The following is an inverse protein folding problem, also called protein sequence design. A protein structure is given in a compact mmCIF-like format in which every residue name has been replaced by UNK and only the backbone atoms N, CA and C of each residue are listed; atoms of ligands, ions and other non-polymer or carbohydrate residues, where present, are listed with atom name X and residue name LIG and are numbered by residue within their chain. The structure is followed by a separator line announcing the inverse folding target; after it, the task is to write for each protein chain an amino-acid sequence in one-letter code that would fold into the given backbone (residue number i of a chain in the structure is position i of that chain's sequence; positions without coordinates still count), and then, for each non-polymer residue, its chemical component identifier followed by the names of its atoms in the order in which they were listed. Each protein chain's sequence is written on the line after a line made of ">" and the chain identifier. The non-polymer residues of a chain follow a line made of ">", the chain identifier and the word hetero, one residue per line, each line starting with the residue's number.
data_IF_642405175945
#
_entry.id   IF_642405175945
#
_cell.length_a   1.000
_cell.length_b   1.000
_cell.length_c   1.000
_cell.angle_alpha   90.00
_cell.angle_beta   90.00
_cell.angle_gamma   90.00
#
_symmetry.space_group_name_H-M   'P 1'
#
loop_
_entity.id
_entity.type
_entity.pdbx_description
1 polymer ?
#
# COMPACT_ATOMS: atom_id res chain seq x y z
N UNK A 1 5.64 -21.54 -0.47
CA UNK A 1 5.93 -20.85 -1.03
C UNK A 1 5.73 -19.99 -1.01
N UNK A 2 6.55 -18.68 -0.84
CA UNK A 2 5.99 -17.31 -0.70
C UNK A 2 6.19 -16.95 -2.48
N UNK A 3 4.91 -15.60 -2.58
CA UNK A 3 5.27 -15.41 -3.83
C UNK A 3 5.95 -14.26 -4.21
N UNK A 4 7.09 -14.32 -4.98
CA UNK A 4 8.07 -13.48 -5.52
C UNK A 4 7.32 -12.18 -6.04
N UNK A 5 7.51 -11.12 -5.66
CA UNK A 5 6.59 -9.57 -6.49
C UNK A 5 7.27 -9.18 -7.86
N UNK A 6 8.30 -9.68 -8.22
CA UNK A 6 9.24 -9.62 -8.77
C UNK A 6 9.19 -11.16 -10.34
N UNK A 7 9.73 -10.57 -11.04
CA UNK A 7 10.25 -11.65 -12.25
C UNK A 7 11.16 -11.69 -12.04
N UNK A 8 12.00 -13.29 -11.69
CA UNK A 8 13.19 -13.15 -12.40
C UNK A 8 13.25 -13.35 -13.96
N UNK A 9 13.22 -13.21 -14.85
CA UNK A 9 13.28 -12.77 -16.06
C UNK A 9 13.86 -11.57 -16.60
N UNK A 10 14.83 -11.31 -17.20
CA UNK A 10 15.50 -10.03 -17.41
C UNK A 10 14.43 -9.22 -18.68
N UNK A 11 13.80 -8.57 -18.60
CA UNK A 11 12.53 -7.88 -19.06
C UNK A 11 13.55 -7.44 -20.69
N UNK A 12 12.47 -7.35 -21.87
CA UNK A 12 13.44 -7.04 -23.17
C UNK A 12 13.25 -5.41 -23.27
N UNK A 13 12.43 -4.57 -22.07
CA UNK A 13 12.75 -3.34 -22.35
C UNK A 13 12.75 -2.37 -21.56
N UNK A 14 14.08 -1.88 -20.97
CA UNK A 14 14.04 -0.74 -20.39
C UNK A 14 12.82 -0.04 -19.52
N UNK A 15 12.39 0.00 -18.36
CA UNK A 15 10.91 0.39 -17.90
C UNK A 15 11.09 1.99 -17.05
N UNK A 16 10.76 2.38 -18.22
CA UNK A 16 11.23 4.09 -17.26
C UNK A 16 10.35 4.23 -16.62
N UNK A 17 9.35 3.61 -16.09
CA UNK A 17 8.29 3.69 -14.41
C UNK A 17 9.39 2.97 -13.23
N UNK A 18 10.41 2.51 -13.33
CA UNK A 18 11.09 2.22 -12.89
C UNK A 18 12.90 2.37 -12.67
N UNK A 19 12.80 3.18 -11.11
CA UNK A 19 14.46 3.43 -11.45
C UNK A 19 14.90 1.77 -11.34
N UNK A 20 15.98 2.08 -12.07
CA UNK A 20 16.78 0.74 -11.45
C UNK A 20 17.40 0.31 -10.69
N UNK A 21 17.01 -1.00 -9.80
CA UNK A 21 17.10 -0.86 -8.25
C UNK A 21 18.41 -1.52 -8.20
N UNK A 22 18.83 -1.97 -9.01
CA UNK A 22 19.92 -3.12 -8.96
C UNK A 22 20.48 -3.23 -10.53
N UNK A 23 21.56 -2.03 -11.39
CA UNK A 23 21.74 -2.20 -12.36
C UNK A 23 21.38 -3.06 -13.62
N UNK A 24 20.02 -3.48 -13.52
CA UNK A 24 19.27 -3.69 -14.33
C UNK A 24 18.51 -5.25 -13.90
N UNK A 25 19.40 -5.55 -12.94
CA UNK A 25 19.33 -7.19 -12.78
C UNK A 25 17.93 -7.53 -12.23
N UNK A 26 16.80 -6.49 -11.62
CA UNK A 26 15.50 -6.75 -10.96
C UNK A 26 14.25 -5.33 -11.32
N UNK A 27 14.06 -5.91 -12.42
CA UNK A 27 12.73 -4.90 -12.92
C UNK A 27 11.59 -5.13 -12.20
N UNK A 28 11.35 -4.01 -11.08
CA UNK A 28 10.46 -3.56 -10.45
C UNK A 28 9.42 -3.17 -11.14
N UNK A 29 8.17 -3.19 -11.70
CA UNK A 29 6.74 -1.65 -12.25
C UNK A 29 6.58 -2.08 -10.90
N UNK A 30 6.57 -0.86 -10.12
CA UNK A 30 5.40 -0.51 -9.04
C UNK A 30 3.89 -0.34 -9.28
N UNK A 31 3.57 -1.00 -8.81
CA UNK A 31 1.97 -1.17 -8.77
C UNK A 31 1.43 -0.65 -7.30
N UNK A 32 0.83 0.41 -7.74
CA UNK A 32 -0.29 1.67 -7.00
C UNK A 32 -1.55 1.36 -7.29
N UNK A 33 -2.33 1.10 -6.37
CA UNK A 33 -3.76 0.55 -6.38
C UNK A 33 -4.48 1.12 -5.14
N UNK A 34 -4.97 2.24 -5.50
CA UNK A 34 -6.48 2.65 -4.08
C UNK A 34 -7.82 2.69 -4.39
N UNK A 35 -8.50 2.14 -2.99
CA UNK A 35 -9.96 2.36 -3.31
C UNK A 35 -10.32 3.57 -2.20
N UNK A 36 -11.39 4.17 -2.78
CA UNK A 36 -11.78 5.00 -1.72
C UNK A 36 -13.50 4.94 -1.38
N UNK A 37 -13.68 5.84 -0.05
CA UNK A 37 -14.96 5.00 0.19
C UNK A 37 -15.72 6.41 1.03
N UNK A 38 -16.70 6.76 0.54
CA UNK A 38 -17.88 8.13 1.24
C UNK A 38 -18.56 7.48 1.97
N UNK A 39 -18.93 6.96 2.75
CA UNK A 39 -19.25 6.41 3.86
C UNK A 39 -20.61 7.55 4.57
N UNK A 40 -21.86 6.75 4.75
CA UNK A 40 -23.23 7.47 4.88
C UNK A 40 -23.19 7.65 6.64
N UNK A 41 -22.17 6.56 6.99
CA UNK A 41 -21.56 6.47 8.77
C UNK A 41 -20.41 6.58 9.17
N UNK A 42 -20.02 7.84 9.80
CA UNK A 42 -18.19 7.78 9.70
C UNK A 42 -18.31 6.56 10.73
N UNK A 43 -18.66 6.02 11.78
CA UNK A 43 -17.93 4.62 12.16
C UNK A 43 -17.53 4.02 11.79
N UNK A 44 -18.32 3.72 10.40
CA UNK A 44 -18.09 2.30 10.01
C UNK A 44 -16.51 2.75 9.04
N UNK A 45 -15.90 4.35 8.98
CA UNK A 45 -14.71 4.32 8.29
C UNK A 45 -13.34 3.10 8.61
N UNK A 46 -13.40 3.46 9.66
CA UNK A 46 -12.14 2.21 10.42
C UNK A 46 -12.56 0.60 9.98
N UNK A 47 -13.88 0.16 10.00
CA UNK A 47 -13.73 -1.15 10.02
C UNK A 47 -13.80 -1.65 8.44
N UNK A 48 -14.44 -0.65 7.79
CA UNK A 48 -14.67 -0.92 5.74
C UNK A 48 -13.13 -0.47 5.70
N UNK A 49 -12.41 0.07 6.25
CA UNK A 49 -10.77 0.33 6.17
C UNK A 49 -10.58 -0.72 6.09
N UNK A 50 -10.48 -1.63 7.69
CA UNK A 50 -9.84 -2.64 8.09
C UNK A 50 -10.06 -4.13 7.47
N UNK A 51 -11.33 -4.10 6.48
CA UNK A 51 -12.02 -4.99 5.87
C UNK A 51 -11.45 -4.72 4.76
N UNK A 52 -10.92 -3.86 4.00
CA UNK A 52 -10.60 -3.67 2.70
C UNK A 52 -9.13 -3.63 2.80
N UNK A 53 -8.45 -3.80 3.41
CA UNK A 53 -6.72 -4.24 3.89
C UNK A 53 -7.11 -5.47 4.22
N UNK A 54 -7.82 -6.12 4.19
CA UNK A 54 -7.86 -8.10 4.28
C UNK A 54 -8.82 -8.31 3.01
N UNK A 55 -9.31 -7.97 2.53
CA UNK A 55 -9.81 -8.45 1.10
C UNK A 55 -8.66 -8.98 -0.08
N UNK A 56 -7.30 -8.85 0.45
CA UNK A 56 -6.29 -8.93 -0.57
C UNK A 56 -5.57 -10.25 -0.01
N UNK A 57 -5.64 -10.89 1.17
CA UNK A 57 -4.50 -11.65 1.47
C UNK A 57 -3.95 -12.63 0.23
N UNK A 58 -2.92 -12.40 0.24
CA UNK A 58 -2.03 -13.31 -0.55
C UNK A 58 -1.70 -14.24 0.75
N UNK A 59 -1.79 -15.31 0.17
CA UNK A 59 -2.55 -16.51 1.21
C UNK A 59 -1.01 -17.15 1.93
N UNK A 60 0.09 -16.21 1.15
CA UNK A 60 1.80 -16.78 2.07
C UNK A 60 2.49 -15.64 2.50
N UNK A 61 1.41 -14.18 2.45
CA UNK A 61 2.42 -13.71 3.19
C UNK A 61 1.57 -13.08 4.64
N UNK A 62 2.26 -13.41 5.65
CA UNK A 62 2.33 -12.53 7.22
C UNK A 62 2.65 -11.15 7.01
N UNK A 63 1.37 -10.20 7.95
CA UNK A 63 1.13 -8.70 7.82
C UNK A 63 1.73 -8.43 8.61
N UNK A 64 2.61 -7.21 9.28
CA UNK A 64 2.85 -6.60 10.22
C UNK A 64 1.93 -5.32 10.09
N UNK A 65 0.96 -4.54 11.55
CA UNK A 65 0.46 -3.78 11.31
C UNK A 65 1.22 -2.48 11.91
N UNK A 66 0.85 -1.48 11.82
CA UNK A 66 1.56 -0.46 12.71
C UNK A 66 0.39 0.37 12.56
N UNK A 67 -0.42 1.48 14.15
CA UNK A 67 -0.97 2.84 13.38
C UNK A 67 -0.03 3.60 13.95
N UNK A 68 -0.50 4.82 13.45
CA UNK A 68 0.44 5.98 13.61
C UNK A 68 -0.72 7.27 13.86
N UNK A 69 -0.26 8.25 14.74
CA UNK A 69 -0.96 9.41 14.40
C UNK A 69 -0.18 10.48 13.33
N UNK A 70 -1.50 10.78 12.29
CA UNK A 70 -1.10 11.77 11.27
C UNK A 70 -2.20 13.60 11.69
N UNK A 71 -1.33 14.44 11.75
CA UNK A 71 -2.61 16.09 11.76
C UNK A 71 -3.70 15.63 10.57
N UNK A 72 -4.73 16.05 11.26
CA UNK A 72 -6.06 15.58 10.26
C UNK A 72 -6.66 14.41 9.61
N UNK A 73 -6.01 13.43 10.36
CA UNK A 73 -6.30 11.95 10.06
C UNK A 73 -7.24 11.42 11.30
N UNK A 74 -8.45 11.00 11.36
CA UNK A 74 -8.72 10.05 12.68
C UNK A 74 -7.99 8.67 12.65
N UNK A 75 -7.18 7.93 11.79
CA UNK A 75 -6.57 6.96 11.62
C UNK A 75 -5.55 7.08 10.27
N UNK A 76 -4.42 6.11 10.82
CA UNK A 76 -3.43 5.77 9.62
C UNK A 76 -3.23 4.12 10.16
N UNK A 77 -3.45 3.45 9.31
CA UNK A 77 -3.30 1.86 9.42
C UNK A 77 -1.90 1.53 8.16
N UNK A 78 -0.88 1.46 8.78
CA UNK A 78 0.27 0.89 7.75
C UNK A 78 0.12 -0.58 7.74
N UNK A 79 0.42 -1.54 6.85
CA UNK A 79 0.79 -2.82 6.77
C UNK A 79 1.58 -2.95 5.79
N UNK A 80 2.82 -4.01 6.18
CA UNK A 80 4.10 -4.29 5.66
C UNK A 80 4.16 -5.80 5.91
N UNK A 81 4.88 -6.66 5.02
CA UNK A 81 5.29 -8.06 4.80
C UNK A 81 6.48 -7.89 5.33
N UNK A 82 7.77 -9.31 5.60
CA UNK A 82 9.12 -8.84 6.33
C UNK A 82 9.45 -8.78 4.78
N UNK A 83 9.49 -9.22 3.55
CA UNK A 83 9.94 -8.74 2.45
C UNK A 83 9.94 -7.09 1.89
N UNK A 84 9.63 -6.49 2.69
CA UNK A 84 9.27 -5.10 2.70
C UNK A 84 9.18 -4.76 0.93
N UNK A 85 8.31 -5.91 -0.43
CA UNK A 85 8.27 -5.81 -1.27
C UNK A 85 6.44 -5.16 -0.99
N UNK A 86 5.68 -5.16 -0.38
CA UNK A 86 4.32 -5.51 -0.72
C UNK A 86 4.22 -4.17 0.94
N UNK A 87 3.35 -3.53 0.72
CA UNK A 87 2.78 -2.38 2.11
C UNK A 87 1.04 -2.40 1.28
N UNK A 88 0.58 -2.00 2.52
CA UNK A 88 -0.79 -1.43 2.67
C UNK A 88 -0.92 -0.13 3.21
N UNK A 89 -1.40 0.62 3.25
CA UNK A 89 -1.65 2.31 3.76
C UNK A 89 -3.18 2.09 3.99
N UNK A 90 -3.89 2.69 5.23
CA UNK A 90 -5.13 3.12 5.19
C UNK A 90 -5.08 3.86 6.32
N UNK A 91 -5.91 5.28 5.50
CA UNK A 91 -6.25 6.73 5.97
C UNK A 91 -7.54 6.58 5.88
N UNK A 92 -7.85 7.35 7.16
CA UNK A 92 -9.58 7.80 7.26
C UNK A 92 -9.65 9.18 7.74
N UNK A 93 -11.25 10.26 7.59
CA UNK A 93 -11.43 11.04 8.05
C UNK A 93 -12.77 11.17 7.95
N UNK A 94 -13.68 11.32 9.09
CA UNK A 94 -14.88 11.17 9.73
C UNK A 94 -15.21 10.45 8.54
N UNK A 95 -16.00 10.17 7.12
CA UNK A 95 -16.75 9.18 6.51
C UNK A 95 -16.12 8.79 5.40
N UNK A 96 -14.89 9.57 5.11
CA UNK A 96 -13.86 9.30 4.25
C UNK A 96 -12.68 8.17 4.52
N UNK A 97 -12.62 7.44 3.48
CA UNK A 97 -11.15 6.26 3.50
C UNK A 97 -10.88 6.16 2.24
N UNK A 98 -9.82 6.33 2.45
CA UNK A 98 -8.55 5.81 1.33
C UNK A 98 -7.53 4.21 1.95
N UNK A 99 -7.73 3.51 1.13
CA UNK A 99 -6.52 2.04 1.27
C UNK A 99 -6.34 2.14 -0.22
N UNK A 100 -4.10 2.18 0.11
CA UNK A 100 -3.89 2.24 -1.13
C UNK A 100 -3.19 0.31 -0.78
N UNK A 101 -2.56 0.29 -2.03
CA UNK A 101 -2.05 -1.34 -2.13
C UNK A 101 -1.01 -0.99 -2.89
N UNK A 102 0.29 -1.25 -2.43
CA UNK A 102 2.08 -0.43 -3.00
C UNK A 102 2.67 -1.82 -2.93
N UNK A 103 3.10 -2.19 -4.44
CA UNK A 103 4.60 -3.11 -4.37
C UNK A 103 5.66 -2.63 -5.02
N UNK A 104 6.03 -2.08 -4.62
CA UNK A 104 7.31 -1.43 -4.63
C UNK A 104 8.42 -1.02 -3.36
N UNK A 105 9.80 -0.30 -3.76
CA UNK A 105 10.76 -0.37 -2.65
C UNK A 105 10.02 0.96 -1.48
N UNK A 106 9.16 2.20 -2.08
CA UNK A 106 9.28 3.30 -1.81
C UNK A 106 8.38 2.83 -0.25
N UNK A 107 8.74 3.82 0.59
CA UNK A 107 7.89 3.26 1.73
C UNK A 107 7.08 4.17 1.53
N UNK A 108 5.68 3.01 1.55
CA UNK A 108 4.20 4.01 1.44
C UNK A 108 3.85 5.05 2.25
N UNK A 109 4.38 5.15 3.62
CA UNK A 109 4.02 5.78 4.92
C UNK A 109 4.47 7.09 4.87
N UNK A 110 5.85 7.08 4.23
CA UNK A 110 7.08 8.48 3.91
C UNK A 110 6.16 9.37 2.94
N UNK A 111 5.34 8.62 1.97
CA UNK A 111 4.39 9.55 1.09
C UNK A 111 3.05 9.82 1.91
N UNK A 112 2.91 9.89 3.10
CA UNK A 112 1.31 10.76 3.85
C UNK A 112 1.24 11.62 3.58
N UNK A 113 2.09 13.12 3.52
CA UNK A 113 1.85 14.18 2.88
C UNK A 113 1.27 14.32 1.68
N UNK A 114 1.33 13.76 0.71
CA UNK A 114 0.91 13.88 -0.21
C UNK A 114 -0.65 12.73 -0.32
N UNK A 115 -0.76 11.35 0.06
CA UNK A 115 -1.69 10.57 0.33
C UNK A 115 -2.86 11.09 0.99
N UNK A 116 -2.32 11.82 2.11
CA UNK A 116 -3.41 12.30 2.80
C UNK A 116 -4.49 13.70 1.98
N UNK A 117 -3.99 13.87 1.27
CA UNK A 117 -4.87 15.18 0.69
C UNK A 117 -5.78 14.96 -0.40
N UNK A 118 -6.04 13.06 -0.67
CA UNK A 118 -6.83 12.67 -1.30
C UNK A 118 -8.31 12.32 -0.49
N UNK A 119 -8.32 12.83 0.74
CA UNK A 119 -9.74 12.86 1.66
C UNK A 119 -10.25 13.84 2.34
#
# INVERSE_FOLDING_TARGET
>A
MTQKGYSPQSGSQPNYFSPDPENGEARYAPSLDATYFDLLMPALARPVAQAQMDLYRLVNLRWTYEESAWPGLDFVIHATEPGGVWQRLAIGKGSRVAVFRYAGQEDLKARLPLLSQTL
#
